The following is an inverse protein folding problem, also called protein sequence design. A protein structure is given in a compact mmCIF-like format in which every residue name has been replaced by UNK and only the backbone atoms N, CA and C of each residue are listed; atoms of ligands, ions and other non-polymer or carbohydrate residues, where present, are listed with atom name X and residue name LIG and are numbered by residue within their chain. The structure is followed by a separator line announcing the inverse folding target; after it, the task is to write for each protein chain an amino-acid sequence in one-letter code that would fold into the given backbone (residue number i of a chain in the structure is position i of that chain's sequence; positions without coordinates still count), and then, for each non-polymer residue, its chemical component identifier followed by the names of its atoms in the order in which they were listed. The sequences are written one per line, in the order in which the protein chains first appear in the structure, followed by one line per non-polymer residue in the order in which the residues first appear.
data_IF_588909918237
#
_entry.id   IF_588909918237
#
_cell.length_a   1.000
_cell.length_b   1.000
_cell.length_c   1.000
_cell.angle_alpha   90.00
_cell.angle_beta   90.00
_cell.angle_gamma   90.00
#
_symmetry.space_group_name_H-M   'P 1'
#
loop_
_entity.id
_entity.type
_entity.pdbx_description
1 polymer ?
#
# COMPACT_ATOMS: atom_id res chain seq x y z
N UNK A 1 0.95 26.69 28.57
CA UNK A 1 0.35 25.58 29.36
C UNK A 1 -1.35 25.37 28.15
N UNK A 2 -1.75 26.42 27.90
CA UNK A 2 -3.13 26.20 27.38
C UNK A 2 -3.25 25.88 25.49
N UNK A 3 -1.64 27.04 24.83
CA UNK A 3 -1.24 26.73 23.39
C UNK A 3 -1.02 25.26 23.29
N UNK A 4 -0.10 24.64 24.52
CA UNK A 4 0.18 23.01 24.03
C UNK A 4 -0.75 22.49 23.81
N UNK A 5 -1.89 22.46 25.11
CA UNK A 5 -3.15 21.62 25.02
C UNK A 5 -4.32 21.99 23.60
N UNK A 6 -4.11 23.12 23.39
CA UNK A 6 -4.78 23.34 21.75
C UNK A 6 -4.36 22.69 20.35
N UNK A 7 -2.94 22.80 20.65
CA UNK A 7 -2.68 21.93 19.55
C UNK A 7 -2.33 20.25 19.96
N UNK A 8 -1.93 19.97 20.90
CA UNK A 8 -2.46 18.28 21.34
C UNK A 8 -3.96 17.89 20.82
N UNK A 9 -5.14 18.55 21.37
CA UNK A 9 -6.12 18.53 20.27
C UNK A 9 -6.46 18.49 18.66
N UNK A 10 -5.64 19.19 18.38
CA UNK A 10 -5.69 19.59 16.96
C UNK A 10 -4.89 18.33 16.36
N UNK A 11 -3.93 17.73 16.91
CA UNK A 11 -3.38 16.41 16.37
C UNK A 11 -3.90 15.14 16.71
N UNK A 12 -4.98 15.77 18.08
CA UNK A 12 -5.90 14.12 18.11
C UNK A 12 -6.84 14.21 17.41
N UNK A 13 -7.29 15.50 17.17
CA UNK A 13 -8.62 14.98 15.96
C UNK A 13 -7.72 14.74 14.13
N UNK A 14 -6.92 15.47 13.62
CA UNK A 14 -6.27 15.21 12.84
C UNK A 14 -5.75 13.64 12.38
N UNK A 15 -5.54 13.04 13.57
CA UNK A 15 -4.65 11.20 13.36
C UNK A 15 -6.03 10.65 13.17
N UNK A 16 -7.28 11.26 14.19
CA UNK A 16 -8.33 10.14 14.04
C UNK A 16 -9.13 9.90 13.28
N UNK A 17 -9.49 11.73 12.05
CA UNK A 17 -9.63 11.66 11.00
C UNK A 17 -8.85 10.86 9.93
N UNK A 18 -7.69 11.14 9.71
CA UNK A 18 -6.35 10.46 9.39
C UNK A 18 -7.20 8.61 9.48
N UNK A 19 -7.06 8.35 10.31
CA UNK A 19 -7.10 6.94 10.90
C UNK A 19 -8.60 6.30 10.36
N UNK A 20 -9.25 7.11 10.25
CA UNK A 20 -10.85 6.76 10.05
C UNK A 20 -10.85 6.52 8.50
N UNK A 21 -10.49 7.29 7.45
CA UNK A 21 -9.97 7.43 6.00
C UNK A 21 -9.44 6.37 5.68
N UNK A 22 -8.01 5.51 6.68
CA UNK A 22 -7.03 5.23 5.95
C UNK A 22 -7.92 3.63 6.09
N UNK A 23 -8.87 3.19 6.92
CA UNK A 23 -9.97 1.87 7.33
C UNK A 23 -10.15 2.02 6.36
N UNK A 24 -11.14 3.25 5.80
CA UNK A 24 -12.47 2.79 5.12
C UNK A 24 -11.41 2.25 3.81
N UNK A 25 -10.54 2.63 3.59
CA UNK A 25 -9.77 3.01 2.15
C UNK A 25 -9.05 1.45 1.77
N UNK A 26 -8.33 1.50 3.33
CA UNK A 26 -7.84 -0.30 3.73
C UNK A 26 -9.20 -1.28 2.83
N UNK A 27 -10.35 -1.82 3.70
CA UNK A 27 -11.19 -2.37 4.00
C UNK A 27 -11.46 -2.51 2.45
N UNK A 28 -11.08 -1.54 2.02
CA UNK A 28 -12.04 -1.53 0.27
C UNK A 28 -11.25 -1.97 -0.34
N UNK A 29 -10.14 -1.52 -0.56
CA UNK A 29 -8.86 -2.80 -0.66
C UNK A 29 -8.94 -3.92 -1.00
N UNK A 30 -8.68 -4.14 0.47
CA UNK A 30 -8.53 -5.62 1.06
C UNK A 30 -9.89 -6.67 0.20
N UNK A 31 -10.99 -5.93 0.37
CA UNK A 31 -11.99 -6.08 -0.69
C UNK A 31 -12.31 -6.22 -2.00
N UNK A 32 -11.27 -5.62 -2.65
CA UNK A 32 -10.96 -6.02 -3.80
C UNK A 32 -10.11 -7.22 -4.21
N UNK A 33 -9.01 -7.06 -3.43
CA UNK A 33 -8.58 -8.07 -3.28
C UNK A 33 -8.94 -9.32 -3.02
N UNK A 34 -9.96 -9.38 -2.39
CA UNK A 34 -10.46 -10.93 -2.18
C UNK A 34 -11.33 -11.15 -3.32
N UNK A 35 -11.80 -10.33 -4.16
CA UNK A 35 -12.15 -10.65 -5.78
C UNK A 35 -11.63 -10.79 -6.57
N UNK A 36 -10.18 -10.21 -6.83
CA UNK A 36 -9.32 -10.61 -7.75
C UNK A 36 -8.43 -11.85 -7.36
N UNK A 37 -8.34 -12.20 -6.55
CA UNK A 37 -8.00 -13.63 -6.18
C UNK A 37 -8.56 -14.69 -5.40
N UNK A 38 -8.53 -15.78 -5.75
CA UNK A 38 -10.01 -17.07 -4.87
C UNK A 38 -8.78 -17.31 -4.00
N UNK A 39 -7.82 -17.44 -3.37
CA UNK A 39 -7.49 -17.49 -2.00
C UNK A 39 -7.69 -16.81 -1.04
N UNK A 40 -8.51 -15.14 -1.58
CA UNK A 40 -8.51 -14.32 -0.43
C UNK A 40 -10.53 -14.57 -0.91
N UNK A 41 -11.30 -14.93 -1.36
CA UNK A 41 -12.57 -15.05 -1.86
C UNK A 41 -13.43 -14.46 -0.63
N UNK A 42 -12.87 -15.02 0.42
CA UNK A 42 -13.54 -14.72 1.62
C UNK A 42 -13.87 -13.16 2.41
N UNK A 43 -12.67 -12.38 1.84
CA UNK A 43 -12.05 -11.04 1.97
C UNK A 43 -13.15 -10.17 1.35
N UNK A 44 -13.51 -11.39 0.08
CA UNK A 44 -14.08 -10.49 -1.08
C UNK A 44 -15.85 -10.53 -0.94
N UNK A 45 -16.41 -11.09 -0.25
CA UNK A 45 -17.68 -11.10 0.46
C UNK A 45 -18.56 -10.07 1.20
N UNK A 46 -19.24 -9.40 0.33
CA UNK A 46 -19.41 -7.83 0.27
C UNK A 46 -21.06 -8.98 1.44
N UNK A 47 -21.43 -8.17 2.45
CA UNK A 47 -22.17 -7.90 2.97
C UNK A 47 -23.42 -6.69 2.96
N UNK A 48 -24.80 -7.49 2.39
CA UNK A 48 -25.48 -6.41 1.91
C UNK A 48 -26.34 -5.59 2.81
N UNK A 49 -26.65 -6.38 3.84
CA UNK A 49 -27.11 -5.69 4.99
C UNK A 49 -26.04 -4.15 5.97
N UNK A 50 -24.74 -3.80 5.29
CA UNK A 50 -24.53 -3.26 6.11
C UNK A 50 -23.45 -2.54 5.17
N UNK A 51 -23.82 -2.67 4.02
CA UNK A 51 -22.70 -1.47 2.69
C UNK A 51 -21.26 -1.87 2.72
N UNK A 52 -20.82 -3.05 3.85
CA UNK A 52 -19.12 -2.91 3.98
C UNK A 52 -18.91 -4.21 4.05
N UNK A 53 -17.60 -4.30 3.42
CA UNK A 53 -17.08 -5.89 3.78
C UNK A 53 -16.56 -5.92 5.59
N UNK A 54 -17.12 -6.36 5.85
CA UNK A 54 -16.98 -7.15 7.26
C UNK A 54 -15.93 -7.66 7.55
N UNK A 55 -15.86 -8.64 6.58
CA UNK A 55 -14.29 -9.89 7.30
C UNK A 55 -13.38 -9.03 6.82
N UNK A 56 -12.97 -8.09 5.85
CA UNK A 56 -11.93 -7.26 5.18
C UNK A 56 -11.67 -6.59 6.43
N UNK A 57 -12.40 -5.79 6.84
CA UNK A 57 -12.58 -4.94 8.37
C UNK A 57 -12.09 -5.51 9.43
N UNK A 58 -12.53 -6.86 9.41
CA UNK A 58 -12.08 -7.35 10.86
C UNK A 58 -10.47 -8.14 10.60
N UNK A 59 -10.54 -8.78 9.61
CA UNK A 59 -8.75 -9.33 9.19
C UNK A 59 -8.12 -7.69 9.48
N UNK A 60 -8.45 -6.45 9.13
CA UNK A 60 -7.79 -5.53 9.11
C UNK A 60 -7.63 -5.19 10.44
N UNK A 61 -8.25 -4.67 11.63
CA UNK A 61 -8.49 -4.83 12.62
C UNK A 61 -7.50 -5.72 13.59
N UNK A 62 -7.85 -6.70 13.22
CA UNK A 62 -6.69 -8.09 13.63
C UNK A 62 -5.30 -7.73 13.51
N UNK A 63 -4.77 -7.57 12.28
CA UNK A 63 -3.70 -7.13 11.98
C UNK A 63 -3.04 -5.78 12.98
N UNK A 64 -4.11 -4.34 12.95
CA UNK A 64 -3.51 -4.03 13.39
C UNK A 64 -3.22 -3.86 14.84
N UNK A 65 -3.81 -4.94 15.88
CA UNK A 65 -4.03 -4.85 16.95
C UNK A 65 -2.98 -5.70 17.37
N UNK A 66 -2.25 -6.79 16.62
CA UNK A 66 -1.28 -7.37 16.66
C UNK A 66 0.06 -6.83 16.27
N UNK A 67 -0.07 -5.52 15.35
CA UNK A 67 1.24 -4.65 15.27
C UNK A 67 0.98 -3.83 16.70
N UNK A 68 0.21 -3.35 16.90
CA UNK A 68 0.18 -2.33 18.37
C UNK A 68 0.67 -3.15 19.52
N UNK A 69 0.32 -4.34 19.65
CA UNK A 69 0.89 -5.27 20.60
C UNK A 69 2.51 -5.43 20.43
N UNK A 70 3.28 -5.61 19.16
CA UNK A 70 4.17 -6.05 18.90
C UNK A 70 5.28 -4.67 18.90
N UNK A 71 4.38 -3.42 18.69
CA UNK A 71 5.36 -2.37 18.92
C UNK A 71 5.33 -1.69 20.37
N UNK A 72 4.11 -2.20 21.17
CA UNK A 72 4.33 -1.62 22.21
C UNK A 72 5.22 -2.82 23.41
N UNK A 73 5.78 -3.91 22.55
CA UNK A 73 6.55 -4.88 23.34
C UNK A 73 8.11 -4.49 23.20
N UNK A 74 8.41 -3.67 22.21
CA UNK A 74 9.28 -3.10 21.52
C UNK A 74 9.36 -1.24 21.64
N UNK A 75 10.45 -1.17 22.71
CA UNK A 75 9.96 0.09 22.81
C UNK A 75 11.09 0.94 22.58
N UNK A 76 11.82 0.76 20.77
CA UNK A 76 11.78 1.51 19.96
C UNK A 76 11.14 1.16 18.56
N UNK A 77 10.13 0.13 18.70
CA UNK A 77 9.59 -0.61 17.42
C UNK A 77 8.41 0.60 17.02
N UNK A 78 8.02 1.20 17.45
CA UNK A 78 7.33 1.73 16.45
C UNK A 78 7.84 3.25 15.67
N UNK A 79 9.12 3.40 15.86
CA UNK A 79 10.13 4.18 14.59
C UNK A 79 10.41 3.15 13.72
N UNK A 80 10.84 1.98 14.14
CA UNK A 80 11.44 0.84 13.19
C UNK A 80 10.06 0.19 12.67
N UNK A 81 8.93 0.31 12.79
CA UNK A 81 8.07 0.34 11.93
C UNK A 81 7.32 1.10 11.24
N UNK A 82 7.59 2.68 11.13
CA UNK A 82 7.37 3.26 10.45
C UNK A 82 8.38 3.45 9.67
N UNK A 83 9.85 3.07 9.68
CA UNK A 83 11.09 3.05 8.77
C UNK A 83 11.01 2.31 8.00
N UNK A 84 10.20 0.73 8.55
CA UNK A 84 10.10 -0.12 7.90
C UNK A 84 9.29 -0.37 6.68
N UNK A 85 8.18 0.25 6.69
CA UNK A 85 6.79 0.98 5.81
C UNK A 85 7.35 1.98 4.68
N UNK A 86 8.12 2.52 4.86
CA UNK A 86 8.52 3.71 3.92
C UNK A 86 9.51 2.85 2.55
N UNK A 87 10.42 2.01 2.76
CA UNK A 87 10.85 1.42 1.58
C UNK A 87 9.71 0.65 0.73
N UNK A 88 8.88 -0.12 1.46
CA UNK A 88 7.55 -0.72 0.96
C UNK A 88 7.01 -0.05 0.61
N UNK A 89 6.55 1.43 0.50
CA UNK A 89 5.79 2.33 0.12
C UNK A 89 7.10 2.63 -1.19
N UNK A 90 7.80 3.01 -1.29
CA UNK A 90 8.37 3.19 -2.51
C UNK A 90 8.36 2.30 -3.35
N UNK A 91 8.86 1.11 -3.04
CA UNK A 91 8.57 -0.22 -4.03
C UNK A 91 7.43 -0.07 -4.76
N UNK A 92 6.02 -0.35 -4.04
CA UNK A 92 5.14 -0.21 -4.74
C UNK A 92 4.86 1.11 -5.40
N UNK A 93 5.33 2.31 -4.95
CA UNK A 93 4.81 3.63 -5.76
C UNK A 93 6.15 3.36 -7.62
N UNK A 94 7.47 2.84 -6.79
CA UNK A 94 8.84 2.17 -8.50
C UNK A 94 7.52 1.16 -9.00
N UNK A 95 6.76 0.37 -8.84
CA UNK A 95 6.19 -0.67 -9.45
C UNK A 95 4.90 0.00 -10.16
N UNK A 96 4.52 0.90 -9.65
CA UNK A 96 3.19 1.89 -10.45
C UNK A 96 3.55 2.38 -11.39
N UNK A 97 4.41 2.95 -11.13
CA UNK A 97 5.34 4.17 -12.38
C UNK A 97 5.42 3.04 -13.64
N UNK A 98 6.72 2.32 -12.83
CA UNK A 98 6.77 0.95 -14.27
C UNK A 98 5.53 0.09 -15.13
N UNK A 99 4.76 0.28 -14.29
CA UNK A 99 3.65 -0.62 -14.96
C UNK A 99 3.16 0.86 -15.97
N UNK A 100 2.93 2.18 -15.52
CA UNK A 100 1.91 2.82 -16.39
C UNK A 100 2.69 3.11 -17.43
N UNK A 101 4.02 2.82 -17.59
CA UNK A 101 5.34 3.26 -18.86
C UNK A 101 4.89 1.57 -19.77
N UNK A 102 5.02 0.69 -18.91
CA UNK A 102 4.32 -0.68 -19.86
C UNK A 102 3.61 -0.76 -20.46
N UNK A 103 1.93 -0.26 -19.46
CA UNK A 103 0.74 -0.25 -20.24
C UNK A 103 0.99 1.04 -21.09
N UNK A 104 1.34 2.06 -21.05
CA UNK A 104 1.72 2.81 -22.17
C UNK A 104 1.84 1.93 -23.60
N UNK A 105 3.05 0.99 -23.75
CA UNK A 105 3.60 0.71 -24.18
C UNK A 105 2.78 -0.46 -25.15
N UNK A 106 2.16 -1.55 -24.04
CA UNK A 106 1.63 -2.40 -24.34
C UNK A 106 0.27 -2.22 -24.86
N UNK A 107 -0.28 -1.27 -24.36
CA UNK A 107 -1.61 -0.77 -25.10
C UNK A 107 -1.98 0.94 -25.37
N UNK A 108 -1.21 1.11 -27.01
CA UNK A 108 -1.52 1.78 -27.45
C UNK A 108 -2.69 2.95 -27.71
N UNK A 109 -3.35 2.02 -28.42
CA UNK A 109 -4.73 2.25 -28.99
C UNK A 109 -5.75 2.21 -28.32
N UNK A 110 -5.93 2.55 -26.64
CA UNK A 110 -6.90 2.96 -25.49
C UNK A 110 -7.36 4.68 -25.53
N UNK A 111 -8.56 4.67 -25.62
CA UNK A 111 -9.20 6.15 -26.06
C UNK A 111 -8.53 6.50 -24.26
N UNK A 112 -7.47 7.62 -24.17
CA UNK A 112 -6.80 8.24 -22.89
C UNK A 112 -7.48 9.53 -22.63
N UNK A 113 -9.01 9.74 -21.46
CA UNK A 113 -9.19 11.29 -21.57
C UNK A 113 -8.81 11.43 -20.86
N UNK A 114 -7.32 11.49 -20.27
CA UNK A 114 -6.09 12.09 -19.55
C UNK A 114 -5.25 12.13 -20.26
N UNK A 115 -4.69 12.40 -21.00
CA UNK A 115 -3.32 12.77 -21.59
C UNK A 115 -1.91 13.30 -19.99
N UNK A 116 -0.75 12.67 -19.30
CA UNK A 116 -0.25 13.08 -18.84
C UNK A 116 0.69 13.80 -19.57
N UNK A 117 0.83 15.19 -18.85
CA UNK A 117 1.46 16.46 -20.10
C UNK A 117 3.08 16.05 -19.71
N UNK A 118 3.69 16.54 -20.66
CA UNK A 118 5.06 16.07 -20.75
C UNK A 118 5.60 14.46 -20.59
N UNK A 119 4.30 13.61 -20.95
CA UNK A 119 5.09 12.10 -21.09
C UNK A 119 6.07 11.91 -22.41
N UNK A 120 7.33 11.45 -22.42
CA UNK A 120 7.77 10.34 -20.68
C UNK A 120 8.28 11.09 -20.17
N UNK A 121 8.51 12.22 -19.54
CA UNK A 121 9.85 12.62 -19.03
C UNK A 121 9.05 12.58 -17.21
N UNK A 122 8.07 12.80 -17.08
CA UNK A 122 7.09 12.75 -15.90
C UNK A 122 7.47 11.80 -15.66
N UNK A 123 6.74 11.08 -16.06
CA UNK A 123 6.66 9.29 -15.18
C UNK A 123 8.08 8.52 -14.93
N UNK A 124 9.30 8.92 -15.88
CA UNK A 124 10.95 8.33 -15.82
C UNK A 124 10.81 9.50 -14.69
N UNK A 125 10.65 10.76 -14.38
CA UNK A 125 11.75 11.18 -13.47
C UNK A 125 10.95 10.84 -12.10
N UNK A 126 9.46 10.59 -12.62
CA UNK A 126 8.86 9.53 -11.25
C UNK A 126 9.40 8.38 -10.47
N UNK A 127 9.76 7.23 -11.37
CA UNK A 127 10.61 5.98 -11.45
C UNK A 127 11.62 6.45 -10.82
N UNK A 128 12.64 7.09 -11.19
CA UNK A 128 14.20 7.75 -11.09
C UNK A 128 14.13 8.43 -9.79
N UNK A 129 13.00 9.33 -9.04
CA UNK A 129 12.99 9.83 -7.79
C UNK A 129 12.40 8.36 -6.48
N UNK A 130 11.66 7.72 -6.99
CA UNK A 130 11.35 6.54 -6.59
C UNK A 130 12.35 5.54 -5.83
N UNK A 131 13.05 4.99 -7.03
CA UNK A 131 14.16 4.17 -6.71
C UNK A 131 15.38 5.03 -6.37
N UNK A 132 15.88 5.85 -6.21
CA UNK A 132 16.40 7.06 -5.38
C UNK A 132 16.33 6.59 -3.75
N UNK A 133 14.83 7.18 -3.42
CA UNK A 133 14.82 7.39 -2.15
C UNK A 133 14.19 5.65 -2.00
N UNK A 134 13.76 4.69 -2.60
CA UNK A 134 14.32 3.51 -2.29
C UNK A 134 15.28 2.82 -1.72
N UNK A 135 16.66 3.34 -2.52
CA UNK A 135 18.01 3.02 -2.50
C UNK A 135 18.69 4.00 -1.63
N UNK A 136 18.45 5.48 -0.87
CA UNK A 136 18.25 5.83 0.22
C UNK A 136 17.97 5.22 1.66
N UNK A 137 16.57 5.16 1.22
CA UNK A 137 15.77 4.47 2.71
C UNK A 137 16.27 3.02 3.19
N UNK A 138 16.80 2.16 1.93
CA UNK A 138 17.56 0.97 2.50
C UNK A 138 19.21 1.06 3.14
N UNK A 139 19.93 2.15 2.75
CA UNK A 139 21.03 2.21 2.78
C UNK A 139 21.19 3.30 4.38
N UNK A 140 19.85 3.87 4.62
CA UNK A 140 19.86 4.64 5.92
C UNK A 140 19.31 3.30 7.27
N UNK A 141 18.78 2.82 6.74
CA UNK A 141 18.16 1.38 7.69
C UNK A 141 19.35 0.21 7.73
N UNK A 142 19.86 -0.03 6.88
CA UNK A 142 21.05 -0.80 7.01
C UNK A 142 20.50 -2.77 7.11
N UNK A 143 19.95 -2.98 8.11
CA UNK A 143 19.12 -4.24 8.20
C UNK A 143 17.83 -4.39 7.41
N UNK A 144 17.38 -3.17 7.08
CA UNK A 144 16.02 -3.14 5.79
C UNK A 144 16.62 -3.27 4.47
N UNK A 145 17.73 -3.40 4.11
CA UNK A 145 18.27 -3.82 2.57
C UNK A 145 17.63 -5.00 2.46
N UNK A 146 17.92 -6.22 3.58
CA UNK A 146 17.43 -7.59 3.30
C UNK A 146 15.62 -7.53 3.25
N UNK A 147 14.89 -6.73 3.76
CA UNK A 147 13.30 -6.64 3.82
C UNK A 147 12.81 -5.86 2.55
N UNK A 148 13.88 -5.04 1.72
CA UNK A 148 13.39 -4.32 0.60
C UNK A 148 13.93 -5.80 -0.88
N UNK A 149 14.59 -5.88 -0.59
CA UNK A 149 15.21 -7.47 -1.31
C UNK A 149 13.90 -8.53 -1.07
N UNK A 150 13.91 -8.88 0.45
CA UNK A 150 12.75 -10.07 -0.05
C UNK A 150 11.47 -9.52 -0.26
N UNK A 151 11.23 -8.60 -0.34
CA UNK A 151 9.85 -8.28 -0.50
C UNK A 151 9.86 -7.72 -2.41
N UNK A 152 10.81 -7.36 -2.69
CA UNK A 152 10.97 -7.70 -4.35
C UNK A 152 10.99 -9.27 -4.66
N UNK A 153 11.61 -9.78 -3.73
CA UNK A 153 11.02 -11.32 -3.99
C UNK A 153 10.20 -12.04 -3.78
N UNK A 154 9.47 -11.61 -2.68
CA UNK A 154 7.96 -12.14 -2.76
C UNK A 154 7.03 -11.47 -3.21
N UNK A 155 6.91 -9.66 -3.81
CA UNK A 155 6.30 -9.12 -5.14
C UNK A 155 6.57 -10.15 -6.61
N UNK A 156 8.18 -10.67 -6.39
CA UNK A 156 8.40 -11.83 -7.64
C UNK A 156 7.51 -12.95 -7.68
N UNK A 157 7.77 -13.88 -6.37
CA UNK A 157 7.42 -15.18 -5.76
C UNK A 157 6.29 -15.22 -6.22
N UNK A 158 5.20 -14.06 -5.90
CA UNK A 158 3.77 -13.37 -5.72
C UNK A 158 2.91 -13.35 -6.77
N UNK A 159 3.74 -12.53 -8.10
CA UNK A 159 3.34 -12.80 -9.40
C UNK A 159 3.68 -13.96 -9.81
N UNK A 160 4.66 -14.33 -10.02
CA UNK A 160 5.10 -15.38 -10.46
C UNK A 160 3.87 -17.36 -10.22
N UNK A 161 3.41 -16.88 -8.66
CA UNK A 161 2.85 -18.36 -8.04
C UNK A 161 1.22 -17.54 -8.82
N UNK A 162 0.51 -16.23 -8.85
CA UNK A 162 -0.32 -16.05 -9.07
C UNK A 162 -0.73 -15.83 -10.38
N UNK A 163 0.53 -15.87 -11.42
CA UNK A 163 0.04 -15.34 -12.91
C UNK A 163 -0.95 -16.21 -13.54
N UNK A 164 -1.58 -17.59 -13.07
CA UNK A 164 -2.15 -18.93 -13.44
C UNK A 164 -3.45 -18.63 -13.02
N UNK A 165 -3.81 -18.01 -11.67
CA UNK A 165 -4.96 -18.27 -10.31
C UNK A 165 -5.45 -16.91 -10.79
N UNK A 166 -5.25 -15.63 -11.23
CA UNK A 166 -6.16 -14.37 -11.96
C UNK A 166 -6.63 -14.81 -12.38
N UNK A 167 -8.54 -14.12 -12.02
CA UNK A 167 -9.96 -14.33 -12.13
C UNK A 167 -9.52 -13.70 -13.31
N UNK A 168 -9.68 -14.22 -14.47
CA UNK A 168 -9.90 -13.57 -15.86
C UNK A 168 -11.31 -12.68 -15.44
N UNK A 169 -11.25 -11.10 -15.32
CA UNK A 169 -12.71 -10.68 -15.13
C UNK A 169 -13.89 -11.04 -16.21
N UNK A 170 -14.58 -11.59 -15.96
CA UNK A 170 -15.71 -12.15 -17.30
C UNK A 170 -16.48 -10.66 -17.32
N UNK A 171 -15.97 -9.67 -17.62
CA UNK A 171 -16.97 -8.57 -18.21
C UNK A 171 -17.98 -8.81 -19.02
#
# INVERSE_FOLDING_TARGET
KKGVVLIGLLVIFSALTSLNTTIFSGARSNYALGKDFSLFATLGKWNERKSAPLNSLLIQGVIAVLLIIFGAFSRSGFESMVDFTAPVFWFFFLCMGIGLIVLRVKMPDVPRPFKVPLFPVTPLLFVVFCGYLLYSSLSYTGKGALLGAALLIIGLIFYLLFKNKIVARKD
#
